data_IF_084635494347
#
_entry.id   IF_084635494347
#
_cell.length_a   1.000
_cell.length_b   1.000
_cell.length_c   1.000
_cell.angle_alpha   90.00
_cell.angle_beta   90.00
_cell.angle_gamma   90.00
#
_symmetry.space_group_name_H-M   'P 1'
#
loop_
_entity.id
_entity.type
_entity.pdbx_description
1 polymer ?
#
# COMPACT_ATOMS: atom_id res chain seq x y z
N UNK A 1 7.73 -11.41 14.95
CA UNK A 1 7.70 -10.77 13.53
C UNK A 1 6.56 -9.37 13.20
N UNK A 2 7.32 -8.33 12.83
CA UNK A 2 7.28 -6.67 13.13
C UNK A 2 5.87 -6.75 11.93
N UNK A 3 4.96 -6.26 12.25
CA UNK A 3 4.01 -5.92 10.70
C UNK A 3 4.79 -5.11 9.94
N UNK A 4 5.22 -3.90 10.38
CA UNK A 4 6.17 -2.70 9.87
C UNK A 4 7.19 -2.67 10.68
N UNK A 5 8.29 -2.61 9.94
CA UNK A 5 9.68 -2.45 10.49
C UNK A 5 9.62 -0.97 10.72
N UNK A 6 10.69 -0.25 11.84
CA UNK A 6 10.89 0.98 12.18
C UNK A 6 11.50 1.93 10.64
N UNK A 7 11.86 1.04 9.85
CA UNK A 7 12.12 2.00 8.50
C UNK A 7 11.36 2.50 7.43
N UNK A 8 9.90 2.15 7.91
CA UNK A 8 8.91 2.22 6.79
C UNK A 8 8.12 3.61 7.50
N UNK A 9 8.65 4.27 9.07
CA UNK A 9 8.56 5.52 9.77
C UNK A 9 8.39 6.63 8.41
N UNK A 10 9.98 6.43 7.73
CA UNK A 10 10.36 7.04 6.62
C UNK A 10 10.12 7.82 5.91
N UNK A 11 9.14 6.79 5.31
CA UNK A 11 8.20 6.94 4.03
C UNK A 11 7.00 7.94 4.34
N UNK A 12 6.72 8.53 3.23
CA UNK A 12 5.39 9.13 3.61
C UNK A 12 3.93 8.46 3.80
N UNK A 13 3.29 8.79 5.03
CA UNK A 13 2.63 8.11 5.14
C UNK A 13 1.18 8.28 4.22
N UNK A 14 0.49 7.07 3.89
CA UNK A 14 -0.76 7.52 2.89
C UNK A 14 -1.60 8.24 3.37
N UNK A 15 -2.18 9.11 2.35
CA UNK A 15 -3.11 10.27 2.66
C UNK A 15 -4.40 9.31 2.86
N UNK A 16 -5.45 9.76 4.05
CA UNK A 16 -6.01 8.91 4.53
C UNK A 16 -7.36 8.65 3.59
N UNK A 17 -7.61 9.71 2.60
CA UNK A 17 -8.05 9.48 1.23
C UNK A 17 -7.21 9.37 0.42
N UNK A 18 -6.70 7.61 0.33
CA UNK A 18 -6.62 7.27 -0.68
C UNK A 18 -7.34 6.49 -2.28
N UNK A 19 -7.03 6.17 -3.38
CA UNK A 19 -8.08 5.89 -4.50
C UNK A 19 -8.14 4.29 -3.93
N UNK A 20 -7.50 3.27 -3.16
CA UNK A 20 -7.83 2.04 -2.79
C UNK A 20 -9.20 2.17 -1.72
N UNK A 21 -8.60 3.12 -0.36
CA UNK A 21 -10.23 3.37 0.46
C UNK A 21 -11.17 3.60 -0.42
N UNK A 22 -11.36 4.92 -1.09
CA UNK A 22 -12.14 5.03 -1.83
C UNK A 22 -13.36 3.75 -2.56
N UNK A 23 -12.40 2.88 -3.28
CA UNK A 23 -12.77 2.09 -3.72
C UNK A 23 -13.29 0.62 -3.09
N UNK A 24 -12.56 0.30 -1.80
CA UNK A 24 -12.89 -0.66 -0.94
C UNK A 24 -14.34 -0.48 -0.32
N UNK A 25 -14.32 1.32 -0.17
CA UNK A 25 -15.61 1.76 0.93
C UNK A 25 -16.83 1.76 -0.55
N UNK A 26 -16.53 2.03 -1.56
CA UNK A 26 -17.83 1.58 -2.56
C UNK A 26 -18.22 0.06 -2.78
N UNK A 27 -17.53 -1.00 -2.91
CA UNK A 27 -17.32 -2.35 -2.85
C UNK A 27 -18.54 -2.82 -1.80
N UNK A 28 -18.05 -2.29 -0.44
CA UNK A 28 -19.11 -2.86 0.61
C UNK A 28 -20.23 -2.21 0.87
N UNK A 29 -20.30 -0.75 -0.17
CA UNK A 29 -21.36 -0.30 0.11
C UNK A 29 -22.91 -0.75 -0.65
N UNK A 30 -22.15 -1.70 -2.05
CA UNK A 30 -23.33 -2.21 -2.82
C UNK A 30 -23.52 -3.47 -2.21
N UNK A 31 -22.58 -4.17 -1.68
CA UNK A 31 -22.87 -5.90 -1.08
C UNK A 31 -23.94 -6.45 0.02
N UNK A 32 -24.43 -5.53 0.60
CA UNK A 32 -25.57 -5.40 1.58
C UNK A 32 -26.66 -5.26 1.71
N UNK A 33 -28.18 -5.79 1.63
CA UNK A 33 -29.21 -5.45 2.18
C UNK A 33 -29.67 -4.39 3.52
N UNK A 34 -30.10 -3.54 3.49
CA UNK A 34 -30.74 -2.52 3.98
C UNK A 34 -31.14 -2.64 5.62
N UNK A 35 -30.84 -4.08 6.00
CA UNK A 35 -30.90 -4.70 7.38
C UNK A 35 -29.52 -4.11 8.48
N UNK A 36 -29.95 -2.86 8.29
CA UNK A 36 -28.49 -2.41 9.62
C UNK A 36 -27.66 -1.77 8.93
N UNK A 37 -27.77 -0.62 9.61
CA UNK A 37 -26.91 0.89 8.87
C UNK A 37 -25.59 0.65 10.19
N UNK A 38 -26.39 -0.04 11.34
CA UNK A 38 -24.97 -0.34 12.18
C UNK A 38 -23.72 -0.93 11.66
N UNK A 39 -23.84 -2.69 11.40
CA UNK A 39 -23.12 -3.37 10.99
C UNK A 39 -22.76 -2.85 9.22
N UNK A 40 -22.95 -2.09 8.24
CA UNK A 40 -22.58 -1.08 7.38
C UNK A 40 -21.58 -0.37 7.90
N UNK A 41 -21.89 0.61 8.73
CA UNK A 41 -20.62 0.95 9.10
C UNK A 41 -19.61 0.88 9.45
N UNK A 42 -19.84 -0.52 10.24
CA UNK A 42 -18.95 -1.28 11.59
C UNK A 42 -17.83 -1.91 10.34
N UNK A 43 -18.43 -2.45 9.05
CA UNK A 43 -17.87 -3.30 8.05
C UNK A 43 -16.64 -2.15 7.01
N UNK A 44 -17.30 -1.11 6.86
CA UNK A 44 -16.73 0.21 6.16
C UNK A 44 -15.87 0.61 7.00
N UNK A 45 -15.88 0.94 8.27
CA UNK A 45 -14.92 1.24 9.24
C UNK A 45 -13.90 0.46 9.11
N UNK A 46 -13.86 -1.08 9.30
CA UNK A 46 -12.61 -1.94 9.16
C UNK A 46 -12.50 -2.35 8.23
N UNK A 47 -13.11 -2.15 6.79
CA UNK A 47 -12.37 -2.03 5.68
C UNK A 47 -11.31 -0.77 5.38
N UNK A 48 -11.75 0.55 5.67
CA UNK A 48 -10.93 1.15 5.73
C UNK A 48 -9.75 1.26 6.59
N UNK A 49 -9.58 0.90 7.76
CA UNK A 49 -8.68 0.20 8.38
C UNK A 49 -7.94 -0.65 8.07
N UNK A 50 -8.18 -1.55 7.83
CA UNK A 50 -7.47 -3.30 6.39
C UNK A 50 -7.15 -2.60 5.64
N UNK A 51 -7.66 -1.73 4.59
CA UNK A 51 -7.15 -1.65 3.46
C UNK A 51 -6.31 -0.15 3.83
N UNK A 52 -6.40 0.49 4.68
CA UNK A 52 -4.91 1.78 5.10
C UNK A 52 -3.25 1.29 5.39
N UNK A 53 -4.23 0.14 6.06
CA UNK A 53 -2.56 -0.92 6.60
C UNK A 53 -2.12 -2.08 5.30
N UNK A 54 -2.80 -2.07 4.60
CA UNK A 54 -2.70 -2.82 3.23
C UNK A 54 -2.02 -1.89 2.20
N UNK A 55 -2.29 -1.04 2.28
CA UNK A 55 -1.73 0.39 1.32
C UNK A 55 -0.49 0.59 1.68
N UNK A 56 -0.30 0.70 2.97
CA UNK A 56 0.89 1.20 3.84
C UNK A 56 1.85 0.15 3.83
N UNK A 57 1.54 -1.40 3.33
CA UNK A 57 2.84 -2.32 3.73
C UNK A 57 2.98 -2.49 1.97
N UNK A 58 2.22 -2.04 1.33
CA UNK A 58 2.44 -2.01 -0.64
C UNK A 58 2.96 -0.97 -0.48
N UNK A 59 3.17 0.48 -0.48
CA UNK A 59 3.83 1.34 -0.46
C UNK A 59 5.18 0.93 0.04
N UNK A 60 5.58 0.21 1.36
CA UNK A 60 6.85 0.11 1.80
C UNK A 60 7.41 -1.32 0.96
N UNK A 61 6.84 -2.15 0.74
CA UNK A 61 7.51 -3.45 -0.33
C UNK A 61 7.94 -2.94 -1.71
N UNK A 62 7.27 -1.46 -2.12
CA UNK A 62 7.43 -1.71 -3.26
C UNK A 62 8.51 0.19 -3.53
N UNK A 63 8.67 0.60 -2.10
CA UNK A 63 9.74 1.00 -1.72
C UNK A 63 11.29 0.35 -1.31
N UNK A 64 11.22 -0.15 -0.76
CA UNK A 64 12.17 -0.94 -0.33
C UNK A 64 13.07 -2.07 -1.98
N UNK A 65 11.94 -2.32 -2.73
CA UNK A 65 12.47 -3.27 -3.85
C UNK A 65 13.40 -2.19 -4.90
N UNK A 66 12.79 -0.75 -5.07
CA UNK A 66 13.09 0.02 -5.67
C UNK A 66 14.60 0.84 -4.97
N UNK A 67 14.71 0.72 -3.67
CA UNK A 67 15.82 0.84 -3.17
C UNK A 67 17.13 -0.04 -3.15
N UNK A 68 16.70 -1.52 -3.34
CA UNK A 68 17.73 -2.66 -3.45
C UNK A 68 18.03 -2.51 -4.86
N UNK A 69 16.76 -2.37 -6.17
CA UNK A 69 17.28 -2.47 -7.23
C UNK A 69 18.42 -0.98 -8.06
N UNK A 70 18.07 0.12 -7.35
CA UNK A 70 19.21 1.38 -7.02
C UNK A 70 20.66 0.93 -6.85
N UNK A 71 20.99 -0.21 -5.39
CA UNK A 71 21.60 -0.15 -4.76
C UNK A 71 22.36 -1.32 -5.68
N UNK A 72 22.07 -2.18 -6.15
CA UNK A 72 22.59 -3.65 -7.04
C UNK A 72 22.96 -2.77 -8.23
N UNK A 73 22.00 -1.18 -9.14
CA UNK A 73 22.48 -0.75 -10.15
C UNK A 73 23.75 0.55 -10.09
N UNK A 74 24.16 0.64 -8.73
CA UNK A 74 25.38 1.27 -8.14
C UNK A 74 26.15 0.21 -8.15
N UNK A 75 25.92 -0.43 -7.88
CA UNK A 75 27.22 -1.89 -7.34
C UNK A 75 27.79 -2.46 -9.15
N UNK A 76 26.60 -2.47 -9.67
CA UNK A 76 27.29 -3.34 -11.12
C UNK A 76 27.02 -2.66 -12.60
N UNK A 77 27.58 -1.48 -12.65
CA UNK A 77 27.67 -0.31 -13.60
C UNK A 77 27.75 -1.42 -14.74
N UNK A 78 28.86 -1.91 -14.97
CA UNK A 78 29.26 -2.88 -16.00
C UNK A 78 28.26 -3.50 -16.56
N UNK A 79 26.91 -3.83 -16.05
CA UNK A 79 26.00 -5.02 -15.94
C UNK A 79 24.80 -4.07 -17.02
N UNK A 80 24.75 -2.82 -16.34
CA UNK A 80 23.37 -1.56 -17.07
C UNK A 80 24.00 -0.65 -18.00
N UNK A 81 25.06 -1.01 -18.74
CA UNK A 81 25.55 -0.22 -19.50
C UNK A 81 25.04 -0.73 -20.92
N UNK A 82 23.74 -0.54 -20.94
CA UNK A 82 23.00 -1.07 -22.41
C UNK A 82 23.43 -0.34 -23.29
N UNK A 83 23.81 -0.60 -24.44
CA UNK A 83 24.22 -0.78 -25.66
C UNK A 83 24.73 1.40 -26.39
N UNK A 84 25.64 1.69 -26.13
CA UNK A 84 26.14 2.40 -26.82
C UNK A 84 27.01 1.43 -28.63
N UNK A 85 26.35 1.10 -29.05
CA UNK A 85 26.53 0.43 -30.31
C UNK A 85 25.50 0.69 -31.41
#
# INVERSE_FOLDING_TARGET
>A
MVFLPDESRSLPPPPLLNKGSVWERWGQFLSLPAAGVHRQVLFATLGCFVGYQLVKRAEYVHAKVDREMFEYIRHHPVDFNAATG
#
